data_IF_028060574665
#
_entry.id   IF_028060574665
#
_cell.length_a   1.000
_cell.length_b   1.000
_cell.length_c   1.000
_cell.angle_alpha   90.00
_cell.angle_beta   90.00
_cell.angle_gamma   90.00
#
_symmetry.space_group_name_H-M   'P 1'
#
loop_
_entity.id
_entity.type
_entity.pdbx_description
1 polymer ?
#
# COMPACT_ATOMS: atom_id res chain seq x y z
N UNK A 1 -29.47 -24.13 -0.04
CA UNK A 1 -28.97 -22.72 -0.14
C UNK A 1 -27.97 -22.90 0.99
N UNK A 2 -26.85 -22.92 0.14
CA UNK A 2 -25.12 -23.14 0.91
C UNK A 2 -24.28 -23.04 0.43
N UNK A 3 -24.26 -23.45 -0.85
CA UNK A 3 -22.66 -23.38 -1.83
C UNK A 3 -22.33 -21.99 -2.48
N UNK A 4 -23.86 -21.05 -2.29
CA UNK A 4 -23.06 -19.31 -2.99
C UNK A 4 -22.51 -18.23 -1.96
N UNK A 5 -22.58 -18.67 -0.14
CA UNK A 5 -22.46 -17.89 0.34
C UNK A 5 -21.02 -18.35 1.03
N UNK A 6 -20.48 -19.36 0.67
CA UNK A 6 -19.70 -19.69 1.07
C UNK A 6 -18.22 -18.78 0.12
N UNK A 7 -18.70 -18.91 -1.39
CA UNK A 7 -17.48 -18.37 -2.15
C UNK A 7 -17.70 -16.47 -1.67
N UNK A 8 -18.85 -16.42 -1.72
CA UNK A 8 -18.78 -14.81 -1.28
C UNK A 8 -17.88 -14.28 0.32
N UNK A 9 -17.74 -14.99 1.12
CA UNK A 9 -17.56 -15.23 2.37
C UNK A 9 -16.28 -15.29 2.63
N UNK A 10 -15.41 -16.35 1.64
CA UNK A 10 -13.63 -16.18 0.72
C UNK A 10 -13.31 -14.76 0.78
N UNK A 11 -14.23 -13.96 -0.15
CA UNK A 11 -13.80 -12.36 -0.22
C UNK A 11 -13.90 -11.59 1.01
N UNK A 12 -14.99 -12.14 2.17
CA UNK A 12 -15.17 -10.45 3.18
C UNK A 12 -13.78 -11.11 3.91
N UNK A 13 -13.08 -12.54 4.17
CA UNK A 13 -12.10 -12.06 5.06
C UNK A 13 -10.58 -11.26 4.31
N UNK A 14 -10.71 -11.44 3.11
CA UNK A 14 -9.65 -10.43 2.61
C UNK A 14 -9.89 -9.22 2.64
N UNK A 15 -11.40 -8.83 2.45
CA UNK A 15 -11.94 -7.43 2.49
C UNK A 15 -11.30 -6.91 3.52
N UNK A 16 -11.34 -7.54 5.22
CA UNK A 16 -11.27 -7.41 6.20
C UNK A 16 -9.63 -7.10 6.64
N UNK A 17 -8.55 -8.39 5.97
CA UNK A 17 -7.32 -7.79 5.68
C UNK A 17 -6.95 -6.74 5.03
N UNK A 18 -7.29 -6.04 3.47
CA UNK A 18 -7.69 -5.05 3.09
C UNK A 18 -7.73 -3.42 4.14
N UNK A 19 -8.74 -3.86 4.74
CA UNK A 19 -9.29 -2.82 5.77
C UNK A 19 -8.19 -2.83 7.10
N UNK A 20 -7.68 -3.47 7.11
CA UNK A 20 -6.64 -3.19 8.61
C UNK A 20 -5.55 -3.26 7.73
N UNK A 21 -5.13 -3.04 6.52
CA UNK A 21 -3.87 -2.60 5.95
C UNK A 21 -3.72 -1.27 5.35
N UNK A 22 -5.20 -0.56 4.85
CA UNK A 22 -6.06 0.40 4.74
C UNK A 22 -5.72 1.45 6.09
N UNK A 23 -6.06 1.16 6.97
CA UNK A 23 -6.05 1.83 8.79
C UNK A 23 -4.43 1.81 8.83
N UNK A 24 -3.47 1.34 8.55
CA UNK A 24 -2.20 1.11 9.20
C UNK A 24 -1.87 1.82 7.67
N UNK A 25 -2.18 2.29 6.58
CA UNK A 25 -1.65 3.19 5.67
C UNK A 25 -2.16 4.66 6.11
N UNK A 26 -3.02 4.79 6.63
CA UNK A 26 -4.22 5.85 7.17
C UNK A 26 -2.92 6.75 8.81
N UNK A 27 -2.71 5.83 9.57
CA UNK A 27 -2.05 5.87 10.75
C UNK A 27 -0.50 6.48 10.47
N UNK A 28 -0.10 6.08 8.88
CA UNK A 28 1.44 5.72 8.70
C UNK A 28 0.94 7.18 7.52
N UNK A 29 -0.67 7.82 7.36
CA UNK A 29 -0.23 9.23 6.76
C UNK A 29 -0.21 10.03 7.31
N UNK A 30 -0.41 10.50 8.46
CA UNK A 30 -0.02 11.73 9.76
C UNK A 30 1.07 11.79 9.47
N UNK A 31 2.22 10.41 9.46
CA UNK A 31 3.89 10.64 9.59
C UNK A 31 4.43 11.07 8.11
N UNK A 32 3.66 10.48 7.14
CA UNK A 32 4.31 11.39 6.06
C UNK A 32 3.90 12.50 5.46
N UNK A 33 2.34 13.27 6.17
CA UNK A 33 2.53 14.32 5.73
C UNK A 33 3.52 15.64 6.37
N UNK A 34 3.82 15.04 7.80
CA UNK A 34 5.10 16.09 8.28
C UNK A 34 6.41 16.25 6.98
N UNK A 35 6.68 15.33 6.29
CA UNK A 35 7.75 14.84 5.61
C UNK A 35 7.79 16.27 4.48
N UNK A 36 9.21 16.85 4.03
CA UNK A 36 9.46 17.77 3.32
C UNK A 36 9.58 17.14 1.64
N UNK A 37 9.27 17.56 0.46
CA UNK A 37 9.30 16.50 -0.36
C UNK A 37 10.55 16.11 -0.95
N UNK A 38 11.90 16.62 -0.08
CA UNK A 38 12.92 15.82 -0.67
C UNK A 38 13.15 14.67 0.12
N UNK A 39 12.41 14.70 1.70
CA UNK A 39 12.61 13.67 2.56
C UNK A 39 11.57 11.99 1.63
N UNK A 40 10.41 13.04 1.20
CA UNK A 40 9.72 11.62 0.30
C UNK A 40 10.32 11.24 -0.68
N UNK A 41 11.10 12.14 -1.59
CA UNK A 41 12.38 11.65 -2.82
C UNK A 41 13.02 10.50 -2.05
N UNK A 42 13.99 11.26 -1.00
CA UNK A 42 14.94 10.45 -0.42
C UNK A 42 14.52 9.08 0.14
N UNK A 43 13.30 8.55 0.84
CA UNK A 43 12.83 7.84 1.04
C UNK A 43 12.63 6.75 -0.25
N UNK A 44 12.40 7.11 -1.34
CA UNK A 44 12.00 6.92 -2.36
C UNK A 44 13.30 6.29 -3.08
N UNK A 45 14.10 6.97 -2.76
CA UNK A 45 15.30 6.07 -3.49
C UNK A 45 15.98 5.10 -2.53
N UNK A 46 15.70 5.37 -0.64
CA UNK A 46 16.25 4.20 -0.22
C UNK A 46 15.20 2.75 -0.41
N UNK A 47 14.05 2.62 -0.77
CA UNK A 47 13.36 1.39 -0.89
C UNK A 47 13.83 0.92 -2.57
N UNK A 48 14.39 1.57 -3.04
CA UNK A 48 15.00 1.22 -4.62
C UNK A 48 16.33 0.58 -4.47
N UNK A 49 17.06 1.32 -3.33
CA UNK A 49 18.48 0.58 -3.10
C UNK A 49 18.23 -0.60 -2.35
N UNK A 50 17.02 -0.59 -1.02
CA UNK A 50 17.22 -1.92 -0.45
C UNK A 50 16.67 -3.25 -1.34
N UNK A 51 15.49 -2.53 -2.38
CA UNK A 51 14.95 -3.75 -3.44
C UNK A 51 16.19 -4.38 -4.01
N UNK A 52 16.96 -3.73 -4.48
CA UNK A 52 17.72 -3.81 -5.12
C UNK A 52 19.13 -4.91 -4.75
N UNK A 53 18.93 -4.85 -3.76
CA UNK A 53 20.41 -5.51 -2.61
C UNK A 53 19.78 -6.85 -2.42
N UNK A 54 18.07 -7.28 -2.68
CA UNK A 54 17.78 -8.24 -2.98
C UNK A 54 17.78 -9.40 -3.72
N UNK A 55 18.91 -10.51 -3.50
CA UNK A 55 18.87 -11.29 -4.42
C UNK A 55 17.94 -12.52 -4.49
N UNK A 56 17.30 -12.40 -3.66
CA UNK A 56 15.85 -13.76 -3.68
C UNK A 56 14.63 -13.16 -3.91
N UNK A 57 13.82 -13.76 -4.66
CA UNK A 57 12.66 -13.29 -5.46
C UNK A 57 11.10 -13.69 -4.31
N UNK A 58 11.52 -14.47 -2.84
CA UNK A 58 10.60 -14.88 -1.53
C UNK A 58 11.07 -13.72 -1.02
N UNK A 59 12.50 -13.22 -0.46
CA UNK A 59 12.78 -12.26 0.49
C UNK A 59 12.24 -10.68 -0.38
N UNK A 60 12.26 -10.67 -1.76
CA UNK A 60 12.26 -9.53 -2.24
C UNK A 60 10.67 -9.64 -1.92
N UNK A 61 9.47 -10.24 -2.07
CA UNK A 61 8.33 -10.42 -1.82
C UNK A 61 7.55 -10.37 -0.32
N UNK A 62 8.55 -10.53 0.61
CA UNK A 62 8.41 -10.28 2.18
C UNK A 62 8.72 -8.58 2.37
N UNK A 63 10.07 -8.90 1.63
CA UNK A 63 10.09 -6.94 1.99
C UNK A 63 8.94 -6.01 1.07
N UNK A 64 8.57 -6.40 0.01
CA UNK A 64 7.45 -5.69 -0.59
C UNK A 64 6.07 -5.96 0.49
N UNK A 65 6.21 -6.74 0.79
CA UNK A 65 4.52 -6.93 1.80
C UNK A 65 4.72 -5.95 2.58
N UNK A 66 6.08 -5.43 3.06
CA UNK A 66 5.97 -4.82 4.01
C UNK A 66 6.13 -3.52 4.46
N UNK A 67 6.67 -3.13 3.26
CA UNK A 67 7.05 -1.51 3.18
C UNK A 67 5.66 -1.13 1.96
N UNK A 68 4.78 -2.01 1.76
CA UNK A 68 3.64 -1.99 0.92
C UNK A 68 2.58 -1.02 1.55
N UNK A 69 2.47 -0.66 3.36
CA UNK A 69 1.68 0.17 3.64
C UNK A 69 2.41 1.51 3.40
N UNK A 70 3.92 1.74 3.54
CA UNK A 70 4.42 3.11 3.99
C UNK A 70 4.52 3.38 2.25
N UNK A 71 5.00 2.68 1.54
CA UNK A 71 5.32 2.83 0.40
C UNK A 71 3.84 3.95 -0.27
N UNK A 72 3.04 3.07 -0.04
CA UNK A 72 1.03 3.57 -0.40
C UNK A 72 0.97 5.14 0.46
N UNK A 73 1.32 5.19 1.63
CA UNK A 73 1.20 6.24 2.29
C UNK A 73 2.13 7.90 1.26
N UNK A 74 3.47 7.39 0.91
CA UNK A 74 4.18 8.13 0.55
C UNK A 74 3.48 8.50 -1.00
N UNK A 75 2.88 7.39 -1.73
CA UNK A 75 2.52 7.85 -2.76
C UNK A 75 1.08 8.41 -2.64
N UNK A 76 0.48 8.55 -2.35
CA UNK A 76 -0.87 9.01 -1.42
C UNK A 76 -0.38 10.62 -1.28
N UNK A 77 0.58 10.89 -0.30
CA UNK A 77 0.51 12.24 0.03
C UNK A 77 1.73 12.78 -1.17
N UNK A 78 2.64 12.04 -2.18
CA UNK A 78 3.01 13.10 -3.35
C UNK A 78 2.09 13.25 -4.05
N UNK A 79 1.46 12.47 -4.57
CA UNK A 79 -0.15 12.73 -5.32
C UNK A 79 -0.83 14.04 -4.98
N UNK A 80 -1.35 13.92 -3.99
CA UNK A 80 -1.63 15.10 -3.32
C UNK A 80 -1.00 16.31 -3.34
N UNK A 81 0.09 16.19 -3.31
CA UNK A 81 0.93 17.38 -3.39
C UNK A 81 1.36 18.10 -4.70
N UNK A 82 0.99 16.91 -5.61
CA UNK A 82 1.41 17.37 -7.23
C UNK A 82 0.66 17.33 -8.06
N UNK A 83 -0.59 16.66 -7.48
CA UNK A 83 -2.29 17.12 -8.30
C UNK A 83 -2.97 18.01 -7.65
N UNK A 84 -2.74 17.89 -5.97
CA UNK A 84 -3.86 18.98 -5.45
C UNK A 84 -5.07 17.66 -5.59
N UNK A 85 -4.85 16.63 -5.72
CA UNK A 85 -5.99 15.02 -5.83
C UNK A 85 -5.64 13.85 -4.72
N UNK A 86 -6.78 14.08 -3.75
CA UNK A 86 -6.17 13.10 -2.84
C UNK A 86 -7.03 11.74 -3.57
N UNK A 87 -6.02 10.38 -3.66
CA UNK A 87 -6.62 8.93 -4.27
C UNK A 87 -8.05 8.76 -3.04
N UNK A 88 -9.65 8.46 -3.76
CA UNK A 88 -10.39 7.64 -3.37
C UNK A 88 -9.86 6.34 -2.97
N UNK A 89 -10.93 5.91 -1.52
CA UNK A 89 -10.23 4.62 -0.80
C UNK A 89 -11.06 3.69 -1.53
N UNK A 90 -11.74 3.86 -2.73
CA UNK A 90 -12.51 3.27 -3.68
C UNK A 90 -11.56 2.46 -5.32
N UNK A 91 -10.41 2.93 -5.05
CA UNK A 91 -9.06 3.19 -6.13
C UNK A 91 -8.19 2.11 -5.78
N UNK A 92 -8.29 1.96 -4.32
CA UNK A 92 -7.72 0.61 -3.65
C UNK A 92 -7.80 -0.76 -4.01
N UNK A 93 -8.94 -1.05 -4.57
CA UNK A 93 -9.84 -2.27 -4.87
C UNK A 93 -9.52 -2.84 -6.20
N UNK A 94 -9.11 -1.89 -6.86
CA UNK A 94 -8.76 -2.24 -8.94
C UNK A 94 -7.61 -2.80 -8.96
N UNK A 95 -6.68 -2.39 -7.73
CA UNK A 95 -5.45 -2.97 -7.98
C UNK A 95 -4.76 -4.50 -7.36
N UNK A 96 -6.16 -5.00 -6.93
CA UNK A 96 -5.91 -6.56 -5.90
C UNK A 96 -6.06 -7.28 -7.30
N UNK A 97 -7.11 -7.10 -8.22
CA UNK A 97 -7.64 -8.42 -8.82
C UNK A 97 -7.33 -8.26 -10.24
N UNK A 98 -6.15 -8.19 -10.92
CA UNK A 98 -5.44 -7.74 -11.57
C UNK A 98 -4.03 -8.88 -12.13
N UNK A 99 -3.75 -9.13 -11.05
CA UNK A 99 -2.68 -9.75 -10.62
C UNK A 99 -2.19 -11.45 -9.87
#
# INVERSE_FOLDING_TARGET
>A
MGFLSKILDGNNKEIKQLGKLADKVIALEEKTAILTDEEIRNKTKQFQTELADIDNVKKQNDYLDKILPEAYALVREGSKRVFNMTPYKVQNYGWYCNS
#
